data_IF_243268785660
#
_entry.id   IF_243268785660
#
_cell.length_a   1.000
_cell.length_b   1.000
_cell.length_c   1.000
_cell.angle_alpha   90.00
_cell.angle_beta   90.00
_cell.angle_gamma   90.00
#
_symmetry.space_group_name_H-M   'P 1'
#
loop_
_entity.id
_entity.type
_entity.pdbx_description
1 polymer ?
#
# COMPACT_ATOMS: atom_id res chain seq x y z
N UNK A 1 12.44 -5.00 0.09
CA UNK A 1 12.79 -3.83 0.22
C UNK A 1 11.74 -3.23 1.15
N UNK A 2 11.78 -3.52 2.42
CA UNK A 2 10.64 -2.96 3.61
C UNK A 2 10.74 -1.89 4.08
N UNK A 3 11.93 -1.18 4.01
CA UNK A 3 12.53 -0.43 5.63
C UNK A 3 13.16 0.79 4.80
N UNK A 4 12.57 1.30 3.50
CA UNK A 4 12.72 2.54 3.01
C UNK A 4 12.28 3.79 3.35
N UNK A 5 13.37 4.52 4.39
CA UNK A 5 12.78 6.22 5.02
C UNK A 5 12.58 6.89 3.61
N UNK A 6 11.58 6.67 2.70
CA UNK A 6 11.42 7.83 1.53
C UNK A 6 11.39 8.63 1.63
N UNK A 7 12.80 9.18 1.19
CA UNK A 7 12.78 10.79 0.61
C UNK A 7 12.75 11.36 -1.20
N UNK A 8 11.56 12.32 -1.14
CA UNK A 8 11.24 12.20 -2.46
C UNK A 8 12.56 12.83 -3.44
N UNK A 9 12.68 12.69 -4.69
CA UNK A 9 13.55 13.62 -5.37
C UNK A 9 12.99 15.29 -5.62
N UNK A 10 14.22 16.16 -6.00
CA UNK A 10 14.16 17.43 -6.16
C UNK A 10 12.96 17.67 -7.19
N UNK A 11 12.27 19.00 -7.23
CA UNK A 11 11.60 19.23 -8.33
C UNK A 11 11.83 18.95 -9.98
N UNK A 12 12.89 19.90 -10.11
CA UNK A 12 13.56 19.30 -11.52
C UNK A 12 13.98 17.99 -11.85
N UNK A 13 14.30 16.72 -11.03
CA UNK A 13 14.68 16.00 -11.31
C UNK A 13 13.49 14.86 -11.33
N UNK A 14 12.14 15.19 -11.34
CA UNK A 14 11.08 14.31 -11.39
C UNK A 14 10.68 13.78 -12.76
N UNK A 15 10.57 12.57 -12.74
CA UNK A 15 10.28 11.71 -14.26
C UNK A 15 8.88 11.75 -14.69
N UNK A 16 8.77 11.56 -15.87
CA UNK A 16 7.73 11.97 -16.84
C UNK A 16 6.94 10.64 -16.47
N UNK A 17 5.87 10.17 -16.07
CA UNK A 17 5.63 9.07 -16.16
C UNK A 17 3.98 9.35 -16.88
N UNK A 18 3.32 7.79 -17.44
CA UNK A 18 1.81 7.45 -16.98
C UNK A 18 1.31 7.92 -16.19
N UNK A 19 0.37 8.33 -16.33
CA UNK A 19 -0.90 8.47 -15.40
C UNK A 19 -2.51 7.88 -15.99
N UNK A 20 -2.66 7.39 -14.75
CA UNK A 20 -4.34 7.24 -15.21
C UNK A 20 -5.48 7.44 -14.02
N UNK A 21 -6.40 8.03 -14.82
CA UNK A 21 -7.74 8.47 -13.50
C UNK A 21 -8.74 7.83 -13.84
N UNK A 22 -9.43 6.59 -12.75
CA UNK A 22 -10.46 6.26 -12.98
C UNK A 22 -10.12 5.22 -14.04
N UNK A 23 -8.93 4.49 -14.13
CA UNK A 23 -8.30 3.39 -15.01
C UNK A 23 -8.61 4.08 -16.53
N UNK A 24 -8.84 5.23 -16.93
CA UNK A 24 -8.45 5.77 -17.84
C UNK A 24 -6.75 6.12 -18.26
N UNK A 25 -5.90 6.06 -18.86
CA UNK A 25 -4.80 6.98 -19.25
C UNK A 25 -5.14 8.27 -19.83
N UNK A 26 -4.62 9.18 -19.22
CA UNK A 26 -4.69 10.72 -19.41
C UNK A 26 -3.24 10.90 -19.83
N UNK A 27 -2.35 10.71 -20.49
CA UNK A 27 -1.23 10.96 -20.97
C UNK A 27 -0.18 11.20 -20.07
N UNK A 28 1.42 11.52 -19.94
CA UNK A 28 2.39 12.03 -18.51
C UNK A 28 1.84 12.95 -17.59
N UNK A 29 2.40 12.71 -16.65
CA UNK A 29 2.49 13.71 -15.97
C UNK A 29 4.08 13.41 -15.03
N UNK A 30 4.53 14.30 -14.17
CA UNK A 30 5.98 14.64 -13.81
C UNK A 30 5.59 13.39 -12.41
N UNK A 31 6.11 12.50 -11.67
CA UNK A 31 6.27 12.06 -10.53
C UNK A 31 7.70 11.86 -10.00
N UNK A 32 7.18 12.30 -8.49
CA UNK A 32 8.93 11.80 -7.89
C UNK A 32 8.96 10.45 -7.66
N UNK A 33 10.33 10.67 -7.57
CA UNK A 33 10.60 9.04 -7.20
C UNK A 33 11.78 9.26 -5.83
N UNK A 34 11.42 8.21 -5.01
CA UNK A 34 12.75 7.98 -4.12
C UNK A 34 14.37 7.68 -4.03
N UNK A 35 14.86 9.12 -3.48
CA UNK A 35 16.30 8.89 -3.97
C UNK A 35 17.08 7.96 -3.49
N UNK A 36 16.60 6.97 -2.26
CA UNK A 36 17.25 6.14 -1.82
C UNK A 36 17.24 4.79 -2.67
N UNK A 37 15.24 4.26 -2.73
CA UNK A 37 15.28 2.94 -3.79
C UNK A 37 15.20 3.41 -4.89
N UNK A 38 14.88 3.89 -5.78
CA UNK A 38 14.11 4.58 -6.72
C UNK A 38 12.44 4.15 -7.01
N UNK A 39 11.98 3.36 -5.94
CA UNK A 39 10.72 3.72 -5.99
C UNK A 39 9.78 4.98 -6.41
N UNK A 40 8.79 4.98 -7.13
CA UNK A 40 7.98 5.82 -7.95
C UNK A 40 6.50 6.46 -6.60
N UNK A 41 6.36 7.75 -6.67
CA UNK A 41 5.50 7.81 -5.52
C UNK A 41 3.85 8.33 -6.29
N UNK A 42 2.75 7.42 -5.64
CA UNK A 42 1.97 7.71 -6.08
C UNK A 42 1.48 8.79 -5.90
N UNK A 43 1.12 9.61 -7.06
CA UNK A 43 0.64 10.83 -6.90
C UNK A 43 -0.65 10.90 -7.33
N UNK A 44 -1.62 9.59 -6.97
CA UNK A 44 -2.94 9.49 -7.77
C UNK A 44 -3.82 10.01 -6.22
N UNK A 45 -5.45 10.22 -6.18
CA UNK A 45 -6.44 10.77 -5.46
C UNK A 45 -6.20 9.46 -4.20
N UNK A 46 -6.29 8.13 -4.69
CA UNK A 46 -6.46 7.26 -4.20
C UNK A 46 -4.82 6.12 -3.49
N UNK A 47 -4.90 6.77 -1.55
CA UNK A 47 -3.78 7.26 -1.48
C UNK A 47 -3.89 5.51 -0.43
N UNK A 48 -2.99 4.96 -0.20
CA UNK A 48 -2.93 3.73 0.64
C UNK A 48 -2.85 4.68 2.17
N UNK A 49 -3.47 3.75 2.99
CA UNK A 49 -3.89 4.09 4.49
C UNK A 49 -2.24 3.81 5.73
N UNK A 50 -2.30 4.00 6.50
CA UNK A 50 -1.01 3.25 7.46
C UNK A 50 -1.30 1.59 8.19
N UNK A 51 -0.58 1.28 8.22
CA UNK A 51 -0.99 -0.35 8.98
C UNK A 51 -1.83 -0.07 10.58
N UNK A 52 -2.21 1.05 10.79
CA UNK A 52 -3.14 1.39 12.09
C UNK A 52 -4.60 1.54 11.91
N UNK A 53 -4.42 2.01 10.62
CA UNK A 53 -6.35 1.87 9.70
C UNK A 53 -6.56 0.22 10.21
N UNK A 54 -5.98 -0.51 8.86
CA UNK A 54 -6.06 -1.68 9.01
C UNK A 54 -5.96 -2.95 10.20
N UNK A 55 -4.91 -2.21 11.01
CA UNK A 55 -5.19 -3.01 12.38
C UNK A 55 -6.43 -2.86 13.18
N UNK A 56 -6.83 -1.15 13.51
CA UNK A 56 -8.05 -1.21 14.00
C UNK A 56 -9.55 -2.02 13.46
N UNK A 57 -9.41 -2.29 11.98
CA UNK A 57 -10.41 -3.02 11.17
C UNK A 57 -10.14 -4.74 11.71
N UNK A 58 -8.92 -5.01 11.68
CA UNK A 58 -8.92 -6.25 11.92
C UNK A 58 -9.14 -6.65 13.19
N UNK A 59 -9.33 -5.47 14.34
CA UNK A 59 -9.49 -5.45 15.75
C UNK A 59 -10.95 -5.48 16.21
N UNK A 60 -11.98 -5.50 15.07
CA UNK A 60 -13.30 -4.70 14.86
C UNK A 60 -14.41 -6.59 14.56
N UNK A 61 -13.32 -7.56 13.87
CA UNK A 61 -13.61 -8.58 13.34
C UNK A 61 -13.61 -9.55 14.00
N UNK A 62 -14.44 -10.78 14.06
CA UNK A 62 -14.79 -11.64 15.06
C UNK A 62 -13.85 -12.76 14.67
N UNK A 63 -12.69 -12.64 14.81
CA UNK A 63 -11.32 -13.50 14.60
C UNK A 63 -10.27 -13.45 15.96
N UNK A 64 -9.64 -14.92 15.85
CA UNK A 64 -9.05 -14.90 17.33
C UNK A 64 -7.65 -14.30 17.25
N UNK A 65 -6.94 -14.26 18.26
CA UNK A 65 -5.81 -13.36 18.97
C UNK A 65 -4.77 -13.65 17.37
N UNK A 66 -4.64 -15.35 17.86
CA UNK A 66 -3.60 -15.65 17.02
C UNK A 66 -4.03 -15.91 15.47
N UNK A 67 -5.38 -15.38 14.62
CA UNK A 67 -5.43 -15.12 13.16
C UNK A 67 -5.07 -13.68 13.47
N UNK A 68 -5.39 -12.74 13.86
CA UNK A 68 -4.85 -11.30 13.66
C UNK A 68 -3.37 -11.08 13.87
N UNK A 69 -2.53 -11.79 14.59
CA UNK A 69 -1.02 -11.51 14.96
C UNK A 69 -0.74 -12.20 13.38
N UNK A 70 -1.24 -13.35 12.67
CA UNK A 70 -0.82 -14.02 11.46
C UNK A 70 -0.90 -12.85 10.46
N UNK A 71 -1.83 -12.17 10.22
CA UNK A 71 -2.87 -11.14 9.70
C UNK A 71 -1.84 -10.03 9.59
N UNK A 72 -1.35 -9.45 10.64
CA UNK A 72 -0.83 -8.51 10.64
C UNK A 72 0.64 -8.75 10.33
N UNK A 73 1.37 -10.25 10.87
CA UNK A 73 2.56 -10.57 10.45
C UNK A 73 2.74 -10.66 9.13
N UNK A 74 2.09 -11.24 8.39
CA UNK A 74 2.20 -11.24 6.64
C UNK A 74 2.25 -9.87 6.07
N UNK A 75 1.42 -9.51 6.29
CA UNK A 75 0.96 -8.13 6.29
C UNK A 75 2.52 -6.87 6.41
N UNK A 76 3.43 -7.04 7.13
CA UNK A 76 4.66 -6.41 7.72
C UNK A 76 5.43 -7.21 6.56
N UNK A 77 5.29 -8.41 6.46
CA UNK A 77 6.21 -9.07 5.76
C UNK A 77 6.39 -8.85 4.06
N UNK A 78 5.35 -8.25 3.87
CA UNK A 78 5.36 -7.73 2.21
C UNK A 78 4.96 -6.49 1.92
N UNK A 79 5.30 -5.56 2.95
CA UNK A 79 5.73 -3.92 2.99
C UNK A 79 4.56 -3.19 2.96
N UNK A 80 3.40 -3.68 3.53
CA UNK A 80 1.83 -3.06 3.17
C UNK A 80 2.08 -1.61 3.34
N UNK A 81 2.76 -1.26 4.53
CA UNK A 81 2.84 -0.05 4.75
C UNK A 81 3.55 1.22 4.30
N UNK A 82 4.10 0.54 3.20
CA UNK A 82 4.29 1.40 2.51
C UNK A 82 3.16 2.55 1.48
N UNK A 83 2.69 3.58 2.22
CA UNK A 83 2.15 4.54 2.18
C UNK A 83 2.91 5.99 0.62
N UNK A 84 3.91 5.77 0.44
CA UNK A 84 4.42 6.25 -0.34
C UNK A 84 4.30 5.76 -1.86
N UNK A 85 4.87 4.43 -2.33
CA UNK A 85 4.06 4.17 -3.37
C UNK A 85 3.08 3.27 -3.73
N UNK A 86 2.19 2.47 -2.46
CA UNK A 86 0.90 2.01 -2.87
C UNK A 86 -0.22 2.69 -3.34
N UNK A 87 -1.04 2.87 -3.79
CA UNK A 87 -2.30 2.59 -3.86
C UNK A 87 -3.27 2.04 -2.69
N UNK A 88 -4.28 2.96 -2.58
CA UNK A 88 -5.69 2.19 -1.88
C UNK A 88 -6.05 1.13 -1.70
N UNK A 89 -6.46 0.73 -3.54
CA UNK A 89 -7.02 -0.01 -3.97
C UNK A 89 -5.94 -1.38 -4.11
N UNK A 90 -5.04 -1.13 -4.93
CA UNK A 90 -3.67 -2.07 -4.34
C UNK A 90 -3.87 -3.02 -2.63
N UNK A 91 -3.72 -1.88 -1.96
CA UNK A 91 -3.76 -1.94 -0.63
C UNK A 91 -4.67 -3.27 -0.04
N UNK A 92 -6.10 -2.35 -0.75
CA UNK A 92 -7.29 -3.04 -0.41
C UNK A 92 -7.18 -4.68 -0.66
N UNK A 93 -6.90 -4.66 -1.83
CA UNK A 93 -6.56 -6.62 -1.99
C UNK A 93 -5.63 -6.86 -1.67
N UNK A 94 -4.59 -6.19 -1.46
CA UNK A 94 -3.05 -7.15 -0.15
C UNK A 94 -4.13 -7.50 0.51
N UNK A 95 -4.57 -7.25 1.26
CA UNK A 95 -5.14 -6.71 2.92
C UNK A 95 -6.45 -8.41 3.00
N UNK A 96 -7.20 -8.36 1.79
CA UNK A 96 -8.32 -9.12 1.42
C UNK A 96 -7.96 -10.01 1.30
N UNK A 97 -6.94 -10.33 0.33
CA UNK A 97 -6.12 -11.62 0.31
C UNK A 97 -5.66 -12.83 1.09
N UNK A 98 -4.51 -11.95 2.31
CA UNK A 98 -4.20 -11.91 3.73
C UNK A 98 -4.83 -12.53 4.66
N UNK A 99 -6.32 -11.67 4.56
CA UNK A 99 -7.03 -11.88 5.92
C UNK A 99 -7.71 -12.83 5.28
N UNK A 100 -8.39 -13.23 4.16
CA UNK A 100 -9.16 -15.32 3.30
C UNK A 100 -8.20 -15.92 3.88
N UNK A 101 -6.46 -15.76 3.99
CA UNK A 101 -5.78 -16.88 4.03
C UNK A 101 -6.38 -17.54 5.24
N UNK A 102 -5.88 -16.33 6.78
CA UNK A 102 -6.15 -17.00 7.74
C UNK A 102 -7.35 -16.76 8.48
N UNK A 103 -8.55 -16.68 7.95
CA UNK A 103 -9.56 -16.00 8.50
C UNK A 103 -10.72 -17.00 8.07
N UNK A 104 -10.80 -17.79 6.89
CA UNK A 104 -11.04 -18.49 5.55
C UNK A 104 -12.88 -18.52 6.83
N UNK A 105 -13.33 -17.49 6.96
CA UNK A 105 -15.03 -17.74 7.28
C UNK A 105 -15.93 -18.73 6.58
N UNK A 106 -16.19 -19.24 7.28
CA UNK A 106 -17.12 -20.83 7.61
C UNK A 106 -18.08 -19.78 6.87
N UNK A 107 -18.52 -20.54 5.30
CA UNK A 107 -19.73 -19.87 4.98
C UNK A 107 -20.89 -20.71 5.42
#
# INVERSE_FOLDING_TARGET
>A
MADCKHKSCGAGEKVWMPYEVKGRRRGLKPHSYCVHCGVVKNISPDRAKPMGFYTNKLARMPITKVQLRLVVKELECVGFDDTYSLTGSEQEKIFNSVVQKYCKCVQ
#
